data_IF_463436236755
#
_entry.id   IF_463436236755
#
_cell.length_a   1.000
_cell.length_b   1.000
_cell.length_c   1.000
_cell.angle_alpha   90.00
_cell.angle_beta   90.00
_cell.angle_gamma   90.00
#
_symmetry.space_group_name_H-M   'P 1'
#
loop_
_entity.id
_entity.type
_entity.pdbx_description
1 polymer ?
#
# COMPACT_ATOMS: atom_id res chain seq x y z
N UNK A 1 -21.97 -2.37 -23.67
CA UNK A 1 -22.08 -2.08 -22.09
C UNK A 1 -21.71 -3.60 -21.40
N UNK A 2 -20.79 -4.52 -22.54
CA UNK A 2 -20.46 -5.67 -22.29
C UNK A 2 -19.12 -5.49 -22.38
N UNK A 3 -18.38 -4.75 -22.95
CA UNK A 3 -16.65 -4.17 -23.52
C UNK A 3 -15.78 -3.45 -21.81
N UNK A 4 -16.79 -3.13 -21.06
CA UNK A 4 -16.41 -2.45 -19.86
C UNK A 4 -16.16 -3.03 -18.40
N UNK A 5 -16.41 -4.17 -18.22
CA UNK A 5 -15.90 -5.38 -17.26
C UNK A 5 -14.84 -6.03 -17.75
N UNK A 6 -14.35 -5.87 -18.95
CA UNK A 6 -13.11 -6.36 -20.00
C UNK A 6 -12.24 -5.24 -19.62
N UNK A 7 -12.49 -4.61 -18.78
CA UNK A 7 -11.47 -3.30 -18.17
C UNK A 7 -10.23 -2.95 -17.55
N UNK A 8 -11.90 -3.47 -16.01
CA UNK A 8 -10.95 -3.93 -14.57
C UNK A 8 -10.23 -5.15 -14.81
N UNK A 9 -10.17 -5.99 -15.92
CA UNK A 9 -9.74 -7.56 -16.07
C UNK A 9 -8.58 -7.20 -17.08
N UNK A 10 -8.50 -5.53 -17.44
CA UNK A 10 -7.40 -5.29 -18.27
C UNK A 10 -6.51 -5.26 -17.05
N UNK A 11 -6.80 -4.53 -16.14
CA UNK A 11 -5.61 -4.31 -14.71
C UNK A 11 -5.26 -5.58 -14.62
N UNK A 12 -5.56 -6.70 -14.38
CA UNK A 12 -4.96 -7.93 -14.40
C UNK A 12 -4.76 -8.24 -15.45
N UNK A 13 -5.16 -8.03 -16.58
CA UNK A 13 -4.15 -8.17 -18.02
C UNK A 13 -2.93 -7.51 -17.77
N UNK A 14 -3.02 -6.49 -16.93
CA UNK A 14 -1.82 -5.16 -17.13
C UNK A 14 -0.83 -5.59 -16.35
N UNK A 15 -0.85 -6.58 -15.39
CA UNK A 15 -0.03 -6.89 -14.19
C UNK A 15 0.05 -8.36 -15.11
N UNK A 16 -0.86 -9.26 -15.60
CA UNK A 16 -0.74 -10.44 -16.53
C UNK A 16 -0.90 -10.22 -17.73
N UNK A 17 0.14 -10.00 -18.49
CA UNK A 17 0.21 -9.36 -19.69
C UNK A 17 -0.88 -9.85 -21.01
N UNK A 18 -2.09 -9.38 -20.97
CA UNK A 18 -2.69 -10.12 -22.38
C UNK A 18 -2.76 -8.53 -23.32
N UNK A 19 -1.69 -7.81 -23.96
CA UNK A 19 -1.85 -7.00 -25.19
C UNK A 19 -1.96 -7.99 -26.24
N UNK A 20 -2.52 -7.67 -27.33
CA UNK A 20 -2.48 -7.93 -28.57
C UNK A 20 -2.01 -8.53 -28.82
N UNK A 21 -2.08 -10.27 -28.94
CA UNK A 21 -1.01 -11.44 -29.89
C UNK A 21 -0.01 -10.39 -30.79
N UNK A 22 0.54 -9.86 -29.80
CA UNK A 22 2.08 -10.15 -30.47
C UNK A 22 3.22 -11.27 -29.87
N UNK A 23 3.96 -11.77 -30.11
CA UNK A 23 4.83 -12.83 -29.54
C UNK A 23 5.36 -12.06 -28.11
N UNK A 24 4.84 -12.17 -27.19
CA UNK A 24 5.05 -11.62 -25.68
C UNK A 24 6.01 -13.06 -25.32
N UNK A 25 7.00 -13.32 -24.69
CA UNK A 25 7.44 -14.21 -24.51
C UNK A 25 7.44 -14.13 -22.86
N UNK A 26 6.94 -13.87 -22.72
CA UNK A 26 6.12 -14.06 -20.99
C UNK A 26 5.74 -15.06 -20.73
N UNK A 27 5.72 -15.72 -19.82
CA UNK A 27 4.87 -16.79 -19.24
C UNK A 27 3.95 -16.26 -18.89
N UNK A 28 2.26 -16.58 -19.36
CA UNK A 28 0.95 -16.50 -19.32
C UNK A 28 0.27 -16.36 -17.59
N UNK A 29 1.32 -17.71 -17.48
CA UNK A 29 1.15 -17.68 -15.62
C UNK A 29 2.17 -17.59 -14.93
N UNK A 30 1.87 -17.24 -13.65
CA UNK A 30 2.95 -17.17 -12.28
C UNK A 30 3.15 -18.41 -12.34
N UNK A 31 4.46 -19.06 -11.12
CA UNK A 31 4.53 -20.28 -10.82
C UNK A 31 3.18 -20.45 -9.80
N UNK A 32 3.03 -21.95 -9.52
CA UNK A 32 2.30 -22.14 -8.49
C UNK A 32 2.61 -23.55 -8.06
N UNK A 33 2.77 -23.30 -6.96
CA UNK A 33 3.06 -24.77 -5.64
C UNK A 33 1.76 -25.45 -5.48
N UNK A 34 1.63 -26.30 -6.48
CA UNK A 34 0.26 -27.10 -5.84
C UNK A 34 0.67 -28.48 -4.98
N UNK A 35 -0.39 -29.14 -4.01
CA UNK A 35 0.43 -30.56 -3.26
C UNK A 35 -1.19 -31.32 -3.43
N UNK A 36 -1.19 -32.55 -4.09
CA UNK A 36 -2.26 -32.61 -4.22
C UNK A 36 -2.53 -33.84 -3.15
N UNK A 37 -3.53 -33.97 -2.42
CA UNK A 37 -4.00 -35.04 -1.48
C UNK A 37 -4.55 -36.18 -2.07
N UNK A 38 -4.67 -37.14 -1.20
CA UNK A 38 -5.06 -38.63 -1.42
C UNK A 38 -6.04 -38.61 -1.83
N UNK A 39 -7.35 -37.56 -1.76
CA UNK A 39 -9.10 -37.61 -1.88
C UNK A 39 -8.51 -36.61 -3.05
N UNK A 40 -7.73 -36.65 -3.83
CA UNK A 40 -7.84 -35.56 -5.33
C UNK A 40 -8.26 -34.43 -5.07
N UNK A 41 -8.19 -33.47 -3.93
CA UNK A 41 -8.36 -32.46 -3.77
C UNK A 41 -6.94 -31.82 -3.73
N UNK A 42 -6.67 -31.08 -4.56
CA UNK A 42 -5.56 -30.29 -4.74
C UNK A 42 -5.27 -28.72 -3.84
N UNK A 43 -4.58 -28.49 -3.22
CA UNK A 43 -4.19 -27.05 -2.35
C UNK A 43 -2.79 -26.24 -3.25
N UNK A 44 -2.60 -25.06 -3.55
CA UNK A 44 -1.75 -24.88 -4.27
C UNK A 44 -1.62 -23.35 -4.25
N UNK A 45 -0.42 -22.98 -3.85
CA UNK A 45 -0.33 -21.61 -3.32
C UNK A 45 0.14 -20.84 -4.94
N UNK A 46 -0.61 -19.71 -5.28
CA UNK A 46 -0.28 -19.10 -6.64
C UNK A 46 1.08 -17.69 -6.17
N UNK A 47 1.79 -16.96 -7.07
CA UNK A 47 2.91 -17.01 -6.76
C UNK A 47 3.80 -17.04 -5.57
N UNK A 48 4.16 -17.89 -5.27
CA UNK A 48 5.01 -18.71 -3.38
C UNK A 48 6.46 -17.66 -3.23
N UNK A 49 7.39 -16.78 -4.82
CA UNK A 49 7.93 -15.84 -4.53
C UNK A 49 7.52 -14.35 -3.85
N UNK A 50 6.30 -13.97 -3.50
CA UNK A 50 5.41 -12.91 -2.61
C UNK A 50 5.52 -13.42 -0.96
N UNK A 51 5.58 -14.62 -0.97
CA UNK A 51 5.79 -15.17 0.65
C UNK A 51 6.21 -14.48 1.25
N UNK A 52 8.03 -14.64 0.83
CA UNK A 52 9.01 -13.92 1.66
C UNK A 52 9.01 -12.21 2.10
N UNK A 53 8.51 -11.77 0.64
CA UNK A 53 8.16 -10.68 0.82
C UNK A 53 7.52 -10.13 1.85
N UNK A 54 5.88 -10.91 1.54
CA UNK A 54 4.69 -10.35 2.82
C UNK A 54 5.29 -10.68 3.86
N UNK A 55 6.07 -11.93 4.34
CA UNK A 55 6.79 -12.25 5.73
C UNK A 55 8.05 -10.57 6.53
N UNK A 56 8.40 -10.81 5.41
CA UNK A 56 9.70 -9.57 5.50
C UNK A 56 8.89 -8.06 5.67
N UNK A 57 7.85 -7.79 5.43
CA UNK A 57 7.38 -6.63 5.27
C UNK A 57 6.39 -6.61 6.60
N UNK A 58 5.88 -7.86 7.32
CA UNK A 58 5.00 -8.25 8.42
C UNK A 58 6.21 -7.73 9.25
N UNK A 59 7.42 -8.52 9.68
CA UNK A 59 8.42 -8.34 10.18
C UNK A 59 9.19 -6.59 10.42
N UNK A 60 9.04 -6.11 9.31
CA UNK A 60 9.31 -4.59 9.13
C UNK A 60 8.66 -4.09 9.85
N UNK A 61 7.37 -3.93 9.18
CA UNK A 61 5.89 -3.34 10.00
C UNK A 61 5.94 -3.92 11.34
N UNK A 62 6.06 -4.44 12.05
CA UNK A 62 5.87 -4.78 13.87
C UNK A 62 7.24 -4.26 14.31
N UNK A 63 8.63 -4.68 13.82
CA UNK A 63 9.33 -4.16 14.54
C UNK A 63 9.81 -2.46 14.57
N UNK A 64 9.64 -1.90 13.46
CA UNK A 64 9.20 -0.80 12.78
C UNK A 64 8.35 0.17 13.76
N UNK A 65 6.95 -0.44 13.78
CA UNK A 65 6.07 0.02 15.06
C UNK A 65 6.53 0.23 16.13
N UNK A 66 7.09 -1.01 16.70
CA UNK A 66 7.31 -1.38 17.82
C UNK A 66 8.92 -0.59 18.34
N UNK A 67 9.47 -0.69 17.61
CA UNK A 67 10.68 0.86 17.93
C UNK A 67 10.58 1.96 17.79
N UNK A 68 9.47 2.37 17.26
CA UNK A 68 8.91 3.83 16.83
C UNK A 68 8.19 4.41 18.23
N UNK A 69 7.38 3.16 18.49
CA UNK A 69 6.78 3.89 20.21
C UNK A 69 7.96 3.64 21.25
N UNK A 70 8.74 2.54 21.26
CA UNK A 70 10.34 2.57 22.47
C UNK A 70 10.90 4.27 21.82
N UNK A 71 10.96 4.39 21.24
CA UNK A 71 12.03 5.87 20.82
C UNK A 71 12.03 7.05 21.81
N UNK A 72 13.33 7.25 22.82
CA UNK A 72 13.25 8.34 23.34
C UNK A 72 13.53 9.32 22.95
N UNK A 73 12.55 10.59 23.72
CA UNK A 73 12.05 11.90 23.11
C UNK A 73 10.40 11.83 22.61
N UNK A 74 9.79 12.65 23.71
CA UNK A 74 8.35 12.62 22.57
C UNK A 74 7.82 13.60 21.96
N UNK A 75 8.45 12.89 20.43
CA UNK A 75 7.93 13.88 19.32
C UNK A 75 6.54 13.02 18.93
N UNK A 76 5.58 14.07 18.79
CA UNK A 76 4.36 14.69 18.90
C UNK A 76 3.74 13.93 18.16
N UNK A 77 4.25 13.15 16.83
CA UNK A 77 3.68 12.88 15.98
C UNK A 77 3.96 11.01 15.56
N UNK A 78 3.83 10.76 17.17
CA UNK A 78 5.19 9.26 17.13
C UNK A 78 3.83 8.43 16.61
N UNK A 79 2.66 8.22 17.29
CA UNK A 79 1.86 7.79 17.00
C UNK A 79 1.20 7.43 16.03
N UNK A 80 1.36 8.58 14.97
CA UNK A 80 0.74 8.46 13.26
C UNK A 80 2.08 7.40 12.40
N UNK A 81 3.28 7.75 13.22
CA UNK A 81 4.25 6.86 12.51
C UNK A 81 4.28 5.28 12.43
N UNK A 82 4.06 5.07 14.04
CA UNK A 82 3.70 3.74 14.49
C UNK A 82 2.79 3.47 14.16
N UNK A 83 1.33 4.27 14.11
CA UNK A 83 0.57 3.33 13.36
C UNK A 83 0.69 3.06 11.70
N UNK A 84 1.48 4.11 10.69
CA UNK A 84 1.21 3.62 9.25
C UNK A 84 2.21 2.63 9.13
N UNK A 85 3.23 2.14 10.08
CA UNK A 85 3.89 1.44 9.84
C UNK A 85 3.18 -0.31 10.43
N UNK A 86 2.22 -0.50 11.24
CA UNK A 86 1.55 -1.60 11.92
C UNK A 86 0.78 -1.32 10.85
N UNK A 87 -0.03 -0.95 9.91
CA UNK A 87 -0.76 -0.95 9.05
C UNK A 87 -0.18 -1.38 7.52
N UNK A 88 1.08 -1.44 7.86
CA UNK A 88 1.99 -1.65 6.37
C UNK A 88 2.10 -2.90 6.43
N UNK A 89 2.58 -3.42 7.78
CA UNK A 89 2.97 -4.94 7.76
C UNK A 89 1.32 -6.38 7.47
N UNK A 90 0.06 -5.26 7.82
CA UNK A 90 -1.49 -5.57 7.92
C UNK A 90 -1.61 -6.38 6.58
N UNK A 91 -1.53 -4.98 5.59
CA UNK A 91 -2.10 -4.35 4.71
C UNK A 91 -1.02 -5.83 3.49
N UNK A 92 0.63 -5.59 3.75
CA UNK A 92 1.35 -6.75 3.15
C UNK A 92 1.02 -8.09 3.44
N UNK A 93 0.59 -8.53 4.39
CA UNK A 93 0.06 -9.92 4.76
C UNK A 93 -1.43 -10.51 4.06
N UNK A 94 -2.22 -9.37 4.20
CA UNK A 94 -3.25 -9.53 3.31
C UNK A 94 -3.46 -9.54 2.06
N UNK A 95 -2.36 -8.96 1.18
CA UNK A 95 -2.20 -9.44 0.11
C UNK A 95 -1.32 -10.40 -0.43
N UNK A 96 -0.98 -10.77 0.43
CA UNK A 96 -0.13 -11.80 0.95
C UNK A 96 -1.02 -13.52 0.68
N UNK A 97 -2.24 -13.34 1.27
CA UNK A 97 -3.17 -13.82 1.36
C UNK A 97 -4.39 -13.97 0.22
N UNK A 98 -4.24 -12.99 -0.07
CA UNK A 98 -5.16 -12.34 -1.61
C UNK A 98 -4.12 -13.16 -2.81
N UNK A 99 -3.24 -12.94 -3.21
CA UNK A 99 -1.90 -13.21 -3.95
C UNK A 99 -1.85 -14.46 -4.26
N UNK A 100 -1.59 -15.16 -3.27
CA UNK A 100 -1.10 -16.47 -2.69
C UNK A 100 -2.10 -17.81 -2.48
N UNK A 101 -2.69 -17.43 -1.74
CA UNK A 101 -4.08 -18.33 -1.37
C UNK A 101 -5.47 -18.18 -1.99
N UNK A 102 -5.96 -17.13 -2.34
CA UNK A 102 -6.78 -17.31 -3.26
C UNK A 102 -7.09 -17.03 -4.76
N UNK A 103 -7.26 -18.30 -5.20
CA UNK A 103 -7.01 -18.70 -6.75
C UNK A 103 -7.61 -18.25 -7.64
N UNK A 104 -7.21 -17.60 -8.76
CA UNK A 104 -7.62 -16.85 -9.63
C UNK A 104 -8.83 -17.19 -10.76
N UNK A 105 -9.18 -18.75 -10.51
CA UNK A 105 -10.57 -19.36 -10.91
C UNK A 105 -11.82 -18.70 -10.08
N UNK A 106 -11.43 -18.96 -8.99
CA UNK A 106 -12.22 -17.89 -7.59
C UNK A 106 -12.70 -16.57 -8.03
N UNK A 107 -11.24 -15.94 -8.62
CA UNK A 107 -11.58 -14.43 -8.51
C UNK A 107 -12.20 -14.47 -10.10
N UNK A 108 -12.33 -15.30 -10.77
CA UNK A 108 -13.08 -14.91 -12.25
C UNK A 108 -14.12 -15.82 -12.58
N UNK A 109 -14.20 -16.64 -11.91
CA UNK A 109 -15.94 -17.35 -11.52
C UNK A 109 -16.93 -16.68 -10.60
N UNK A 110 -16.71 -16.18 -10.05
CA UNK A 110 -17.08 -15.30 -9.00
C UNK A 110 -17.57 -13.80 -9.79
N UNK A 111 -16.72 -13.48 -10.60
CA UNK A 111 -16.94 -11.65 -11.35
C UNK A 111 -17.89 -12.55 -12.25
N UNK A 112 -17.81 -13.36 -13.15
CA UNK A 112 -18.75 -14.16 -14.05
C UNK A 112 -19.90 -14.56 -13.49
N UNK A 113 -20.01 -14.77 -12.19
CA UNK A 113 -21.16 -15.33 -11.54
C UNK A 113 -21.83 -14.31 -11.19
N UNK A 114 -20.87 -13.12 -10.91
CA UNK A 114 -21.67 -11.54 -10.52
C UNK A 114 -22.20 -11.06 -11.44
N UNK A 115 -21.78 -11.04 -13.02
CA UNK A 115 -22.54 -11.38 -13.72
C UNK A 115 -24.67 -11.62 -14.01
N UNK A 116 -24.34 -13.42 -12.87
CA UNK A 116 -25.92 -13.81 -13.43
C UNK A 116 -26.42 -13.73 -11.91
N UNK A 117 -25.97 -12.55 -10.92
CA UNK A 117 -26.71 -12.22 -10.06
C UNK A 117 -26.68 -13.18 -8.56
N UNK A 118 -25.31 -13.83 -8.34
CA UNK A 118 -24.60 -14.67 -7.45
C UNK A 118 -24.06 -13.67 -6.81
N UNK A 119 -23.80 -14.01 -5.40
CA UNK A 119 -22.89 -12.51 -4.46
C UNK A 119 -20.87 -12.92 -5.21
N UNK A 120 -20.51 -12.07 -4.92
CA UNK A 120 -18.89 -11.79 -4.60
C UNK A 120 -19.08 -12.74 -3.43
N UNK A 121 -17.87 -13.89 -3.51
CA UNK A 121 -17.80 -14.46 -1.82
C UNK A 121 -16.99 -13.17 -0.54
N UNK A 122 -18.00 -13.34 0.53
CA UNK A 122 -18.25 -12.69 1.35
C UNK A 122 -16.61 -11.98 1.69
N UNK A 123 -16.06 -13.03 1.79
CA UNK A 123 -14.90 -13.54 2.48
C UNK A 123 -13.51 -12.99 1.20
N UNK A 124 -13.76 -12.72 0.09
CA UNK A 124 -12.95 -12.51 -0.97
C UNK A 124 -12.80 -10.65 -0.58
N UNK A 125 -14.12 -10.28 -0.71
CA UNK A 125 -14.42 -8.93 -1.02
C UNK A 125 -13.72 -8.37 0.52
N UNK A 126 -14.28 -8.88 1.53
CA UNK A 126 -13.36 -8.39 2.52
C UNK A 126 -11.97 -7.91 2.35
N UNK A 127 -11.27 -9.32 1.96
CA UNK A 127 -9.83 -9.42 2.13
C UNK A 127 -9.10 -8.16 1.03
N UNK A 128 -9.87 -8.12 -0.03
CA UNK A 128 -9.85 -7.43 -1.17
C UNK A 128 -10.05 -5.68 -0.86
N UNK A 129 -11.28 -5.33 -0.30
CA UNK A 129 -11.63 -3.71 0.64
C UNK A 129 -10.52 -3.87 1.46
N UNK A 130 -10.12 -4.67 2.37
CA UNK A 130 -8.97 -4.79 3.46
C UNK A 130 -7.74 -4.36 3.19
N UNK A 131 -7.22 -4.88 1.87
CA UNK A 131 -5.64 -4.73 0.89
C UNK A 131 -5.52 -3.46 0.46
N UNK A 132 -6.36 -3.20 -0.51
CA UNK A 132 -6.58 -1.76 -0.88
C UNK A 132 -6.88 -0.50 -0.45
N UNK A 133 -8.08 -0.48 0.79
CA UNK A 133 -8.61 0.24 1.45
C UNK A 133 -7.29 0.91 2.64
N UNK A 134 -6.58 -0.13 3.05
CA UNK A 134 -5.08 -0.17 4.17
C UNK A 134 -3.81 0.27 3.14
N UNK A 135 -4.02 0.07 1.80
CA UNK A 135 -3.11 1.01 0.96
C UNK A 135 -2.98 2.09 0.51
N UNK A 136 -4.37 2.62 0.43
CA UNK A 136 -4.56 4.04 0.82
C UNK A 136 -4.58 4.94 1.97
N UNK A 137 -4.98 3.98 2.93
CA UNK A 137 -4.90 4.91 4.42
C UNK A 137 -3.51 4.56 4.63
N UNK A 138 -2.41 3.60 4.49
CA UNK A 138 -1.11 4.11 4.71
C UNK A 138 -0.91 5.72 3.75
N UNK A 139 -1.06 5.67 2.67
CA UNK A 139 -0.75 7.00 2.29
C UNK A 139 -1.40 7.66 2.93
N UNK A 140 -2.67 8.20 3.18
CA UNK A 140 -2.95 8.98 4.34
C UNK A 140 -2.60 9.43 5.44
N UNK A 141 -1.75 8.37 5.99
CA UNK A 141 -1.35 8.09 7.39
C UNK A 141 0.38 8.93 7.27
N UNK A 142 0.95 9.02 5.62
CA UNK A 142 1.94 9.51 5.65
C UNK A 142 2.04 10.63 5.49
N UNK A 143 0.99 11.21 4.54
CA UNK A 143 0.65 13.15 4.69
C UNK A 143 0.35 13.06 5.82
N UNK A 144 -0.76 12.60 7.34
CA UNK A 144 -0.61 13.31 8.50
C UNK A 144 0.58 13.13 8.90
N UNK A 145 1.45 13.00 9.27
CA UNK A 145 2.49 12.46 9.66
C UNK A 145 3.49 14.05 9.16
N UNK A 146 3.38 13.75 7.77
CA UNK A 146 3.73 15.21 7.16
C UNK A 146 3.66 16.64 7.73
N UNK A 147 1.99 16.94 7.62
CA UNK A 147 1.32 17.54 8.23
C UNK A 147 1.81 18.02 9.55
N UNK A 148 1.71 17.19 10.32
CA UNK A 148 1.89 17.64 11.80
C UNK A 148 3.51 17.63 11.65
N UNK A 149 4.28 17.05 11.22
CA UNK A 149 5.65 17.37 11.12
C UNK A 149 6.03 18.93 11.25
N UNK A 150 5.64 19.65 10.15
CA UNK A 150 5.75 20.99 9.98
C UNK A 150 5.01 21.75 10.60
N UNK A 151 3.90 21.20 11.81
CA UNK A 151 3.09 21.53 12.59
C UNK A 151 2.08 22.43 11.64
N UNK A 152 1.60 22.06 10.86
CA UNK A 152 -0.07 22.14 10.75
C UNK A 152 -1.20 21.75 11.03
N UNK A 153 -0.75 20.85 11.59
CA UNK A 153 -2.01 19.76 12.17
C UNK A 153 -0.85 19.72 13.60
N UNK A 154 -2.54 19.90 15.34
CA UNK A 154 -1.34 19.23 16.15
C UNK A 154 -1.73 17.92 16.07
N UNK A 155 -0.63 17.32 16.21
CA UNK A 155 -0.93 15.37 17.09
C UNK A 155 -1.37 14.88 18.09
N UNK A 156 -1.54 16.12 18.76
CA UNK A 156 -2.39 15.82 20.16
C UNK A 156 -3.62 16.40 20.25
N UNK A 157 -4.44 16.85 19.39
CA UNK A 157 -5.26 17.57 18.75
C UNK A 157 -6.87 16.40 19.23
N UNK A 158 -7.56 16.38 19.21
CA UNK A 158 -8.76 15.21 19.12
C UNK A 158 -9.34 15.89 17.90
N UNK A 159 -9.39 16.95 16.89
CA UNK A 159 -9.53 16.96 16.10
C UNK A 159 -8.77 16.79 14.66
N UNK A 160 -7.19 16.45 14.99
CA UNK A 160 -6.58 15.84 13.99
C UNK A 160 -6.70 14.07 14.02
N UNK A 161 -6.86 13.32 15.39
CA UNK A 161 -7.32 12.52 14.97
C UNK A 161 -8.74 12.21 14.56
N UNK A 162 -9.83 12.76 14.72
CA UNK A 162 -11.18 12.80 14.19
C UNK A 162 -10.50 12.56 12.75
N UNK A 163 -9.82 14.04 11.90
CA UNK A 163 -9.82 14.21 10.77
C UNK A 163 -9.47 12.69 10.09
N UNK A 164 -7.90 12.28 10.73
CA UNK A 164 -7.64 11.17 10.07
C UNK A 164 -8.78 9.88 10.49
N UNK A 165 -9.20 9.60 10.89
CA UNK A 165 -10.28 8.73 11.12
C UNK A 165 -11.54 8.77 9.96
N UNK A 166 -12.06 9.96 10.16
CA UNK A 166 -13.01 9.91 8.62
C UNK A 166 -12.47 9.66 7.55
N UNK A 167 -11.36 10.25 7.24
CA UNK A 167 -10.37 9.91 5.80
C UNK A 167 -9.93 8.36 5.97
N UNK A 168 -9.90 7.93 6.55
CA UNK A 168 -10.16 6.72 6.51
C UNK A 168 -10.95 5.54 6.35
N UNK A 169 -12.57 6.06 6.90
CA UNK A 169 -13.63 5.76 7.02
C UNK A 169 -14.18 6.03 5.34
N UNK A 170 -13.99 7.21 5.23
CA UNK A 170 -14.41 7.76 3.73
C UNK A 170 -13.92 6.54 2.54
N UNK A 171 -12.08 6.60 2.85
CA UNK A 171 -11.12 5.50 1.81
C UNK A 171 -11.94 4.08 1.93
N UNK A 172 -12.24 3.85 3.08
CA UNK A 172 -12.99 2.30 2.98
C UNK A 172 -14.43 2.23 2.67
N UNK A 173 -14.95 3.22 2.56
CA UNK A 173 -16.55 3.84 2.24
C UNK A 173 -16.48 3.40 0.42
N UNK A 174 -15.77 4.60 0.18
CA UNK A 174 -15.65 4.37 -1.33
C UNK A 174 -14.84 3.60 -2.13
N UNK A 175 -14.05 2.53 -1.61
CA UNK A 175 -13.83 1.30 -1.65
C UNK A 175 -14.50 0.24 -2.38
N UNK A 176 -15.32 -0.25 -0.82
CA UNK A 176 -16.70 -1.09 -0.45
C UNK A 176 -17.37 -0.51 -1.72
N UNK A 177 -17.70 0.90 -2.25
CA UNK A 177 -19.15 1.22 -2.67
C UNK A 177 -18.31 1.01 -3.98
N UNK A 178 -17.03 1.54 -4.53
CA UNK A 178 -16.47 0.79 -5.83
C UNK A 178 -16.76 -0.01 -6.15
N UNK A 179 -16.45 -1.38 -5.78
CA UNK A 179 -16.24 -3.11 -6.15
C UNK A 179 -17.34 -3.62 -6.15
N UNK A 180 -18.29 -2.56 -4.80
CA UNK A 180 -20.06 -3.26 -4.87
C UNK A 180 -20.30 -2.77 -6.65
N UNK A 181 -20.06 -2.00 -6.88
CA UNK A 181 -20.52 -1.28 -8.17
C UNK A 181 -19.94 -1.12 -9.39
N UNK A 182 -19.01 -1.69 -8.88
CA UNK A 182 -17.39 -1.91 -10.22
C UNK A 182 -17.49 -0.60 -11.11
N UNK A 183 -17.18 0.21 -10.32
CA UNK A 183 -16.64 1.55 -10.67
C UNK A 183 -14.91 1.46 -11.20
N UNK A 184 -15.22 1.16 -12.54
CA UNK A 184 -13.84 0.94 -13.45
C UNK A 184 -12.55 2.04 -13.05
N UNK A 185 -13.14 3.44 -12.73
CA UNK A 185 -12.36 4.54 -12.40
C UNK A 185 -11.77 4.75 -11.01
N UNK A 186 -12.64 4.47 -9.93
CA UNK A 186 -11.91 4.13 -8.46
C UNK A 186 -10.66 3.79 -8.39
N UNK A 187 -10.75 2.72 -8.83
CA UNK A 187 -8.66 2.33 -9.04
C UNK A 187 -7.93 3.48 -9.10
N UNK A 188 -8.06 4.07 -9.95
CA UNK A 188 -6.92 5.16 -10.33
C UNK A 188 -7.34 6.63 -9.34
N UNK A 189 -8.15 6.83 -9.19
CA UNK A 189 -8.59 7.46 -8.30
C UNK A 189 -7.95 7.42 -6.88
N UNK A 190 -8.46 6.04 -6.09
CA UNK A 190 -8.17 6.18 -5.02
C UNK A 190 -7.10 5.06 -4.49
N UNK A 191 -6.36 4.51 -5.44
CA UNK A 191 -4.97 3.67 -5.72
C UNK A 191 -4.38 4.90 -5.62
N UNK A 192 -3.90 5.22 -7.95
CA UNK A 192 -2.46 5.73 -7.96
C UNK A 192 -2.54 7.39 -7.59
N UNK A 193 -3.80 7.97 -7.48
CA UNK A 193 -4.19 9.35 -7.18
C UNK A 193 -4.10 9.71 -6.00
N UNK A 194 -4.63 9.18 -5.05
CA UNK A 194 -4.29 9.44 -3.39
C UNK A 194 -2.84 8.84 -2.46
N UNK A 195 -2.73 7.52 -3.23
CA UNK A 195 -0.89 7.09 -2.90
C UNK A 195 -0.18 8.01 -3.72
N UNK A 196 -0.16 8.97 -4.86
CA UNK A 196 0.59 9.32 -5.19
C UNK A 196 0.58 11.00 -4.71
N UNK A 197 -0.61 11.70 -4.65
CA UNK A 197 -0.73 12.61 -3.78
C UNK A 197 -0.36 12.74 -2.25
N UNK A 198 -1.03 11.94 -1.75
CA UNK A 198 -0.35 11.91 -0.19
C UNK A 198 1.03 11.44 0.25
N UNK A 199 1.75 10.71 -0.89
CA UNK A 199 2.48 10.69 -0.64
C UNK A 199 4.09 11.87 -1.38
N UNK A 200 3.30 12.13 -2.29
CA UNK A 200 4.28 13.44 -2.43
C UNK A 200 3.79 14.51 -1.80
N UNK A 201 2.79 14.49 -0.58
CA UNK A 201 2.68 15.76 0.05
C UNK A 201 3.75 15.36 1.34
N UNK A 202 3.73 14.75 1.47
CA UNK A 202 4.52 13.91 3.18
C UNK A 202 5.94 14.36 2.35
N UNK A 203 6.20 13.77 1.09
CA UNK A 203 7.87 13.90 0.43
C UNK A 203 8.13 15.82 0.88
N UNK A 204 7.59 16.08 0.21
CA UNK A 204 7.04 17.65 -0.04
C UNK A 204 7.41 18.41 1.81
N UNK A 205 6.62 18.35 2.19
CA UNK A 205 6.37 18.87 3.80
C UNK A 205 8.09 18.69 4.40
N UNK A 206 8.46 17.08 4.07
CA UNK A 206 9.35 16.75 4.56
C UNK A 206 10.91 17.94 4.29
N UNK A 207 10.98 17.99 3.00
CA UNK A 207 12.01 18.52 2.14
C UNK A 207 11.77 20.26 2.69
N UNK A 208 10.68 20.61 3.34
CA UNK A 208 10.64 22.12 3.67
C UNK A 208 11.26 22.07 5.26
N UNK A 209 11.75 20.89 5.84
CA UNK A 209 12.26 20.68 7.07
C UNK A 209 13.43 21.21 7.15
N UNK A 210 13.85 22.27 7.24
CA UNK A 210 15.62 22.52 7.60
C UNK A 210 16.05 21.96 8.71
N UNK A 211 15.50 21.28 9.73
CA UNK A 211 16.01 19.93 10.79
C UNK A 211 16.65 18.94 11.13
N UNK A 212 15.66 18.62 9.11
CA UNK A 212 16.22 17.24 9.03
C UNK A 212 16.87 17.00 7.83
N UNK A 213 17.84 17.64 7.55
CA UNK A 213 18.79 17.96 6.32
C UNK A 213 19.54 16.63 6.31
N UNK A 214 19.75 15.74 7.74
CA UNK A 214 21.00 14.85 7.58
C UNK A 214 20.40 13.48 7.35
N UNK A 215 18.79 13.42 7.38
CA UNK A 215 18.10 12.01 7.41
C UNK A 215 17.55 12.27 5.93
N UNK A 216 17.20 13.44 5.09
CA UNK A 216 16.73 13.39 3.92
C UNK A 216 17.12 12.43 2.69
N UNK A 217 18.95 12.13 2.99
CA UNK A 217 19.36 11.33 2.13
C UNK A 217 18.66 9.72 1.93
N UNK A 218 18.16 9.64 3.37
CA UNK A 218 17.33 7.84 3.40
C UNK A 218 15.70 8.28 3.17
N UNK A 219 15.19 8.97 3.09
CA UNK A 219 13.79 9.72 2.87
C UNK A 219 13.90 9.38 0.68
N UNK A 220 14.94 10.27 0.52
CA UNK A 220 15.23 10.69 -0.91
C UNK A 220 15.66 8.97 -1.43
N UNK A 221 16.06 8.36 -0.76
CA UNK A 221 16.32 6.70 -1.42
C UNK A 221 14.92 6.07 -1.26
N UNK A 222 14.21 6.04 -0.35
CA UNK A 222 12.96 5.07 0.13
C UNK A 222 11.58 5.79 -1.00
N UNK A 223 11.93 7.31 -1.29
CA UNK A 223 10.59 7.56 -1.97
C UNK A 223 10.88 7.27 -3.69
N UNK A 224 12.61 7.00 -4.18
CA UNK A 224 12.83 6.24 -5.42
C UNK A 224 12.76 5.14 -5.47
N UNK A 225 12.63 4.07 -4.32
CA UNK A 225 12.48 2.69 -4.51
C UNK A 225 10.66 2.82 -4.26
N UNK A 226 10.29 2.94 -3.67
CA UNK A 226 8.32 3.53 -3.98
C UNK A 226 8.27 3.83 -5.13
N UNK A 227 8.45 4.92 -6.00
CA UNK A 227 8.52 5.21 -7.12
C UNK A 227 9.25 4.55 -8.40
N UNK A 228 9.91 4.14 -7.89
CA UNK A 228 10.11 2.86 -8.77
C UNK A 228 9.60 1.36 -9.36
N UNK A 229 9.20 0.98 -7.70
CA UNK A 229 8.10 -0.06 -7.67
C UNK A 229 6.75 0.16 -8.28
N UNK A 230 6.47 0.99 -8.50
CA UNK A 230 5.22 2.01 -8.99
C UNK A 230 5.01 1.99 -10.54
N UNK A 231 6.10 2.13 -10.93
CA UNK A 231 6.50 2.58 -12.22
C UNK A 231 6.75 0.87 -12.91
N UNK A 232 7.74 -0.39 -12.01
CA UNK A 232 7.20 -1.82 -12.62
C UNK A 232 6.06 -2.31 -12.63
N UNK A 233 4.88 -1.64 -12.02
CA UNK A 233 3.26 -2.22 -11.89
C UNK A 233 2.99 -1.45 -13.06
N UNK A 234 2.98 -0.15 -12.82
CA UNK A 234 2.17 0.66 -14.39
C UNK A 234 2.87 0.98 -15.62
N UNK A 235 4.13 0.58 -15.87
CA UNK A 235 4.73 0.98 -17.29
C UNK A 235 6.15 -0.09 -17.29
N UNK A 236 6.68 -0.52 -16.17
CA UNK A 236 7.58 -1.47 -16.90
C UNK A 236 7.35 -3.24 -16.75
N UNK A 237 6.17 -3.52 -16.65
CA UNK A 237 5.78 -4.74 -16.70
C UNK A 237 5.70 -5.50 -17.74
N UNK A 238 5.48 -5.30 -18.75
CA UNK A 238 6.23 -5.75 -20.30
C UNK A 238 8.01 -5.71 -20.25
N UNK A 239 8.19 -4.93 -19.81
CA UNK A 239 9.69 -4.86 -20.18
C UNK A 239 10.34 -5.41 -19.01
N UNK A 240 9.90 -6.08 -17.79
CA UNK A 240 10.32 -6.57 -16.74
C UNK A 240 10.36 -7.99 -17.22
N UNK A 241 9.52 -8.44 -18.16
CA UNK A 241 8.68 -9.87 -18.13
C UNK A 241 9.86 -10.35 -19.14
N UNK A 242 10.27 -9.57 -20.29
CA UNK A 242 11.01 -9.57 -21.02
C UNK A 242 12.58 -9.91 -20.86
N UNK A 243 12.99 -9.16 -19.67
CA UNK A 243 14.54 -9.24 -19.48
C UNK A 243 14.58 -10.09 -18.69
N UNK A 244 13.88 -10.24 -17.92
CA UNK A 244 14.30 -11.67 -17.00
C UNK A 244 14.54 -12.87 -17.29
N UNK A 245 13.67 -13.29 -18.76
CA UNK A 245 14.00 -14.31 -19.42
C UNK A 245 12.20 -14.88 -19.04
N UNK A 246 12.17 -16.48 -19.43
CA UNK A 246 11.07 -16.91 -19.15
C UNK A 246 11.05 -17.79 -18.05
N UNK A 247 11.91 -18.17 -17.16
CA UNK A 247 12.26 -18.99 -16.18
C UNK A 247 11.90 -17.89 -14.97
N UNK A 248 12.71 -16.93 -14.87
CA UNK A 248 12.90 -15.97 -13.63
C UNK A 248 11.67 -14.85 -13.81
N UNK A 249 11.14 -14.56 -14.94
CA UNK A 249 10.00 -13.82 -15.19
C UNK A 249 8.51 -14.30 -13.97
N UNK A 250 8.38 -15.73 -13.98
CA UNK A 250 7.77 -16.12 -12.77
C UNK A 250 7.90 -16.12 -12.00
N UNK A 251 9.10 -15.63 -11.09
CA UNK A 251 9.18 -15.60 -9.48
C UNK A 251 9.46 -14.00 -9.59
N UNK A 252 9.90 -13.23 -10.45
CA UNK A 252 10.45 -12.08 -10.13
C UNK A 252 9.64 -11.12 -11.00
N UNK A 253 8.52 -11.38 -10.92
CA UNK A 253 7.16 -10.09 -11.93
C UNK A 253 7.10 -8.94 -11.47
N UNK A 254 6.51 -8.39 -11.86
CA UNK A 254 6.19 -6.78 -11.74
C UNK A 254 5.41 -6.63 -9.78
N UNK A 255 4.62 -7.75 -9.64
CA UNK A 255 4.45 -7.83 -8.25
C UNK A 255 5.39 -8.16 -7.23
N UNK A 256 6.33 -9.04 -7.71
CA UNK A 256 7.12 -9.45 -6.78
C UNK A 256 8.48 -8.09 -6.32
N UNK A 257 8.32 -7.09 -7.47
CA UNK A 257 8.94 -6.09 -7.36
C UNK A 257 8.31 -4.75 -6.82
N UNK A 258 7.30 -4.88 -7.14
CA UNK A 258 6.42 -3.88 -5.92
C UNK A 258 6.24 -4.04 -4.46
N UNK A 259 6.34 -5.31 -4.34
CA UNK A 259 6.37 -5.99 -2.88
C UNK A 259 8.13 -5.67 -2.10
N UNK A 260 8.86 -6.15 -3.14
CA UNK A 260 10.11 -6.29 -2.45
C UNK A 260 10.33 -4.45 -2.39
N UNK A 261 10.28 -3.65 -3.56
CA UNK A 261 10.52 -2.65 -3.53
C UNK A 261 9.94 -1.45 -2.09
N UNK A 262 8.61 -1.53 -2.06
CA UNK A 262 7.71 -1.19 -0.63
C UNK A 262 8.22 -1.76 0.85
N UNK A 263 8.81 -2.67 0.67
CA UNK A 263 9.52 -3.38 1.84
C UNK A 263 10.53 -2.11 1.84
N UNK A 264 11.41 -2.24 0.95
CA UNK A 264 12.92 -1.77 0.98
C UNK A 264 11.97 0.02 1.21
N UNK A 265 11.50 0.55 0.95
CA UNK A 265 10.92 2.31 0.95
C UNK A 265 10.74 2.36 2.00
N UNK A 266 9.70 1.51 2.73
CA UNK A 266 9.40 1.26 4.09
C UNK A 266 10.45 0.91 5.15
N UNK A 267 11.21 0.85 5.06
CA UNK A 267 12.95 0.16 5.62
C UNK A 267 13.44 1.91 5.71
N UNK A 268 13.57 2.72 4.90
CA UNK A 268 13.90 3.81 4.47
C UNK A 268 13.68 5.03 5.17
N UNK A 269 12.07 4.90 5.32
CA UNK A 269 11.40 5.70 5.84
C UNK A 269 11.88 5.68 7.18
N UNK A 270 11.37 4.19 7.87
CA UNK A 270 12.03 4.03 9.12
C UNK A 270 13.04 4.83 9.56
N UNK A 271 14.60 4.90 8.79
CA UNK A 271 15.61 4.94 9.02
C UNK A 271 15.94 6.63 8.99
N UNK A 272 14.84 7.28 8.15
CA UNK A 272 14.55 9.00 8.15
C UNK A 272 13.76 9.35 9.31
N UNK A 273 12.86 8.66 9.95
CA UNK A 273 11.93 8.77 11.09
C UNK A 273 12.74 8.83 12.44
N UNK A 274 13.25 8.19 12.44
CA UNK A 274 14.84 7.71 13.50
C UNK A 274 16.27 8.42 13.45
N UNK A 275 16.49 8.74 12.77
CA UNK A 275 17.50 10.03 12.49
C UNK A 275 16.80 11.51 13.02
N UNK A 276 15.54 11.56 12.63
CA UNK A 276 15.23 12.93 12.50
C UNK A 276 14.59 13.04 13.85
N UNK A 277 14.65 12.05 14.72
CA UNK A 277 14.17 12.16 16.37
C UNK A 277 15.14 12.34 16.54
N UNK A 278 16.60 11.77 16.53
CA UNK A 278 17.92 12.05 17.32
C UNK A 278 18.10 13.45 17.23
N UNK A 279 17.98 14.35 16.00
CA UNK A 279 18.28 15.73 15.83
C UNK A 279 16.94 16.86 16.51
N UNK A 280 16.07 15.92 17.05
CA UNK A 280 14.92 17.23 17.48
C UNK A 280 15.70 17.04 19.18
N UNK A 281 16.69 18.01 19.61
CA UNK A 281 16.51 18.39 21.49
C UNK A 281 14.98 19.31 21.75
N UNK A 282 14.80 18.32 22.88
CA UNK A 282 13.57 18.57 23.67
C UNK A 282 13.41 20.10 23.86
N UNK A 283 12.71 20.83 23.12
CA UNK A 283 12.08 21.96 23.62
C UNK A 283 10.50 22.30 23.01
N UNK A 284 9.78 22.16 24.55
CA UNK A 284 8.14 22.53 24.45
C UNK A 284 7.66 23.11 23.09
N UNK A 285 7.01 23.02 22.56
CA UNK A 285 6.97 23.91 20.97
C UNK A 285 5.51 23.93 21.13
N UNK A 286 5.05 25.56 21.20
CA UNK A 286 3.60 25.84 20.55
C UNK A 286 3.15 25.37 19.29
N UNK A 287 1.97 25.26 18.52
CA UNK A 287 1.77 24.81 17.44
C UNK A 287 0.99 26.33 16.64
N UNK A 288 0.66 26.35 15.89
CA UNK A 288 0.07 27.63 14.82
C UNK A 288 -1.27 27.15 14.97
N UNK A 289 -1.91 26.06 15.15
CA UNK A 289 -3.48 25.90 14.79
C UNK A 289 -3.57 24.76 16.20
N UNK A 290 -4.00 25.91 17.24
CA UNK A 290 -4.18 25.31 18.59
C UNK A 290 -5.61 25.07 18.68
N UNK A 291 -6.82 24.63 18.10
CA UNK A 291 -8.00 24.90 17.94
C UNK A 291 -8.90 24.46 19.51
N UNK A 292 -8.15 23.63 20.65
CA UNK A 292 -8.45 24.14 21.86
C UNK A 292 -8.71 25.32 22.39
N UNK A 293 -7.77 26.06 22.03
CA UNK A 293 -7.81 27.37 22.83
C UNK A 293 -8.28 28.91 21.80
N UNK A 294 -9.06 28.34 20.96
CA UNK A 294 -10.38 29.22 20.77
C UNK A 294 -11.04 29.61 21.31
N UNK A 295 -11.43 30.31 21.85
CA UNK A 295 -12.54 30.85 23.04
C UNK A 295 -13.94 30.62 22.23
N UNK A 296 -14.91 29.85 22.43
CA UNK A 296 -16.33 30.09 22.02
C UNK A 296 -16.48 31.36 22.33
N UNK A 297 -16.50 32.21 20.77
CA UNK A 297 -17.64 33.14 20.07
C UNK A 297 -18.17 32.68 19.07
N UNK A 298 -19.16 32.64 19.31
CA UNK A 298 -20.17 32.41 18.35
C UNK A 298 -21.08 32.61 19.19
#
# INVERSE_FOLDING_TARGET
MFQNCKKLLRFENFIYGNGPSGNSSCPSTPAKWCVNDYDGSSFCIDNPALLPTCILALLIGLYCSKRIHSLPGKFPTRYYYQLTFFLYGIMMTSAGILHCFLDDKQKLSTILRSTNGNSMDFIQLVVTVIDVGLTSNIAVSFMFCGLCDIKLLNPQSAVTSCLLFLSYLIVFLLWTLGLINQWNWIFNVLYLGIVAVCCFIFLLTQLCLKKNRRALPALFVGGLYGAIGLLATTYGAEHICTSEGPFWSQYFGPEFIWFLFSDISVAFVFIYVTRANQEKKTVIQKYPIDIETLPEKF
#
